data_IF_279746084361
#
_entry.id   IF_279746084361
#
_cell.length_a   1.000
_cell.length_b   1.000
_cell.length_c   1.000
_cell.angle_alpha   90.00
_cell.angle_beta   90.00
_cell.angle_gamma   90.00
#
_symmetry.space_group_name_H-M   'P 1'
#
loop_
_entity.id
_entity.type
_entity.pdbx_description
1 polymer ?
#
# COMPACT_ATOMS: atom_id res chain seq x y z
N UNK A 1 0.41 -15.45 -17.55
CA UNK A 1 1.68 -14.25 -17.78
C UNK A 1 1.00 -13.47 -16.11
N UNK A 2 1.51 -13.55 -15.25
CA UNK A 2 1.63 -12.66 -14.03
C UNK A 2 1.90 -11.21 -14.15
N UNK A 3 0.53 -10.20 -14.73
CA UNK A 3 1.95 -9.01 -14.56
C UNK A 3 2.71 -8.38 -13.85
N UNK A 4 3.46 -7.84 -14.10
CA UNK A 4 4.83 -7.52 -13.13
C UNK A 4 4.27 -6.21 -12.06
N UNK A 5 3.86 -6.64 -11.13
CA UNK A 5 3.34 -5.48 -10.07
C UNK A 5 3.90 -4.70 -9.48
N UNK A 6 3.44 -2.87 -9.95
CA UNK A 6 4.17 -1.96 -9.71
C UNK A 6 4.44 -1.56 -8.08
N UNK A 7 4.59 -2.43 -7.49
CA UNK A 7 3.93 -2.45 -5.61
C UNK A 7 4.95 -0.90 -5.29
N UNK A 8 5.76 -0.33 -5.90
CA UNK A 8 6.51 0.90 -5.58
C UNK A 8 5.83 1.82 -6.01
N UNK A 9 4.59 1.85 -6.40
CA UNK A 9 3.97 3.08 -7.45
C UNK A 9 2.19 2.63 -7.21
N UNK A 10 1.99 1.06 -7.07
CA UNK A 10 0.34 1.13 -7.00
C UNK A 10 0.10 0.32 -5.48
N UNK A 11 -0.77 1.20 -4.56
CA UNK A 11 -1.47 0.32 -3.43
C UNK A 11 -1.84 -0.80 -3.69
N UNK A 12 -2.28 -0.90 -4.84
CA UNK A 12 -3.08 -2.02 -5.15
C UNK A 12 -2.23 -3.10 -5.45
N UNK A 13 -1.35 -3.37 -5.78
CA UNK A 13 -0.45 -4.45 -6.76
C UNK A 13 0.65 -4.73 -4.95
N UNK A 14 0.75 -3.51 -4.06
CA UNK A 14 1.42 -3.51 -2.96
C UNK A 14 0.55 -4.36 -2.02
N UNK A 15 -1.21 -3.97 -2.02
CA UNK A 15 -1.86 -4.91 -0.95
C UNK A 15 -2.07 -6.40 -1.81
N UNK A 16 -1.69 -6.85 -2.85
CA UNK A 16 -1.95 -7.94 -3.18
C UNK A 16 -0.59 -8.91 -2.64
N UNK A 17 0.33 -8.37 -3.39
CA UNK A 17 1.76 -8.57 -2.66
C UNK A 17 1.67 -9.32 -1.43
N UNK A 18 1.03 -8.36 -0.33
CA UNK A 18 0.65 -8.57 0.91
C UNK A 18 -0.77 -9.64 1.21
N UNK A 19 -1.42 -10.17 -0.03
CA UNK A 19 -1.95 -10.94 0.12
C UNK A 19 -3.37 -10.40 0.90
N UNK A 20 -3.58 -8.90 0.72
CA UNK A 20 -4.53 -8.24 1.55
C UNK A 20 -5.72 -7.93 0.34
N UNK A 21 -6.82 -7.83 0.70
CA UNK A 21 -8.16 -6.95 -0.26
C UNK A 21 -7.32 -5.46 -0.59
N UNK A 22 -6.98 -5.69 -2.01
CA UNK A 22 -6.73 -4.09 -2.85
C UNK A 22 -7.75 -3.45 -3.61
N UNK A 23 -9.31 -3.58 -3.11
CA UNK A 23 -10.50 -2.63 -3.27
C UNK A 23 -10.59 -0.98 -2.85
N UNK A 24 -10.77 -0.88 -3.74
CA UNK A 24 -11.12 1.21 -3.58
C UNK A 24 -11.73 1.34 -1.85
N UNK A 25 -12.51 0.37 -1.38
CA UNK A 25 -13.01 0.73 0.30
C UNK A 25 -11.88 0.27 1.08
N UNK A 26 -11.02 -0.94 0.96
CA UNK A 26 -9.91 -1.29 1.97
C UNK A 26 -9.01 -0.57 2.11
N UNK A 27 -8.93 0.31 0.93
CA UNK A 27 -7.56 1.27 1.07
C UNK A 27 -8.19 2.75 1.65
N UNK A 28 -9.61 2.90 1.82
CA UNK A 28 -10.33 4.06 2.50
C UNK A 28 -10.01 3.28 4.02
N UNK A 29 -10.50 2.45 3.91
CA UNK A 29 -10.47 2.15 5.62
C UNK A 29 -8.98 2.18 6.11
N UNK A 30 -8.06 1.57 5.91
CA UNK A 30 -6.72 1.75 5.87
C UNK A 30 -6.34 3.53 6.43
N UNK A 31 -6.80 4.07 5.20
CA UNK A 31 -6.50 5.43 5.08
C UNK A 31 -7.14 6.29 6.21
N UNK A 32 -8.49 5.51 6.46
CA UNK A 32 -9.10 6.05 7.58
C UNK A 32 -8.23 5.61 9.45
N UNK A 33 -8.02 4.56 9.54
CA UNK A 33 -7.30 3.46 10.46
C UNK A 33 -6.15 4.35 10.77
N UNK A 34 -4.89 4.55 9.77
CA UNK A 34 -4.11 5.39 10.16
C UNK A 34 -4.03 6.67 10.00
N UNK A 35 -5.28 7.53 10.29
CA UNK A 35 -5.86 8.66 10.27
C UNK A 35 -5.13 9.94 8.78
N UNK A 36 -5.40 9.30 8.15
CA UNK A 36 -4.98 10.11 6.91
C UNK A 36 -5.92 11.61 6.54
N UNK A 37 -5.55 12.68 6.50
CA UNK A 37 -5.80 14.09 7.10
C UNK A 37 -6.15 14.33 5.49
N UNK A 38 -6.19 13.99 4.53
CA UNK A 38 -6.08 14.45 2.84
C UNK A 38 -7.59 13.81 2.67
N UNK A 39 -8.26 14.72 1.31
CA UNK A 39 -9.41 13.91 0.80
C UNK A 39 -9.35 12.36 -0.01
N UNK A 40 -10.40 11.52 0.03
CA UNK A 40 -10.56 10.31 -0.01
C UNK A 40 -11.77 10.02 -1.50
N UNK A 41 -11.53 11.52 -2.10
CA UNK A 41 -12.15 11.56 -3.15
C UNK A 41 -11.14 11.25 -3.92
N UNK A 42 -9.63 12.20 -4.07
CA UNK A 42 -8.37 12.54 -4.58
C UNK A 42 -8.11 10.80 -4.10
N UNK A 43 -7.92 10.03 -4.83
CA UNK A 43 -7.83 8.77 -4.53
C UNK A 43 -6.20 8.45 -4.88
N UNK A 44 -5.71 9.41 -5.91
CA UNK A 44 -4.47 9.40 -6.48
C UNK A 44 -3.42 9.85 -4.72
N UNK A 45 -3.67 10.94 -4.39
CA UNK A 45 -3.11 11.47 -3.47
C UNK A 45 -2.85 10.03 -2.12
N UNK A 46 -4.01 9.97 -2.19
CA UNK A 46 -4.03 8.98 -0.63
C UNK A 46 -3.63 8.03 -0.93
N UNK A 47 -3.88 6.89 -2.43
CA UNK A 47 -2.92 5.88 -2.75
C UNK A 47 -1.52 6.44 -2.19
N UNK A 48 -0.82 7.40 -3.32
CA UNK A 48 1.01 7.64 -3.19
C UNK A 48 1.19 7.81 -1.18
N UNK A 49 0.15 8.40 -0.72
CA UNK A 49 0.18 8.59 1.26
C UNK A 49 0.22 6.82 1.76
N UNK A 50 -0.75 5.68 1.08
CA UNK A 50 -0.79 4.96 1.63
C UNK A 50 0.46 3.68 1.56
N UNK A 51 1.00 3.84 0.36
CA UNK A 51 2.15 3.25 -0.27
C UNK A 51 3.47 3.70 0.68
N UNK A 52 3.52 4.25 1.32
CA UNK A 52 4.87 5.40 2.28
C UNK A 52 4.21 4.72 3.66
N UNK A 53 2.69 4.48 3.70
CA UNK A 53 2.52 4.43 5.33
C UNK A 53 2.56 2.95 5.64
N UNK A 54 2.08 1.96 4.07
CA UNK A 54 2.38 0.31 4.03
C UNK A 54 3.44 0.32 4.57
N UNK A 55 4.69 0.78 3.80
CA UNK A 55 6.42 0.94 4.09
C UNK A 55 6.63 0.74 5.57
N UNK A 56 6.48 1.94 6.12
CA UNK A 56 6.89 2.37 7.38
C UNK A 56 5.98 1.45 8.37
N UNK A 57 4.93 0.31 8.26
CA UNK A 57 4.44 -0.60 9.23
C UNK A 57 5.60 -1.34 8.86
N UNK A 58 5.35 -2.10 7.43
CA UNK A 58 5.83 -3.02 7.58
C UNK A 58 7.66 -3.15 7.68
N UNK A 59 8.27 -1.70 7.38
CA UNK A 59 9.95 -1.90 8.22
C UNK A 59 9.61 -1.58 10.14
N UNK A 60 8.48 -0.89 10.77
CA UNK A 60 8.38 -1.06 11.99
C UNK A 60 8.37 -2.14 12.13
N UNK A 61 7.47 -3.48 11.67
CA UNK A 61 6.87 -4.73 12.36
C UNK A 61 7.54 -5.82 12.23
N UNK A 62 9.08 -5.78 11.57
CA UNK A 62 10.22 -6.44 10.97
C UNK A 62 9.80 -7.20 9.86
N UNK A 63 8.70 -6.88 9.20
CA UNK A 63 8.01 -7.21 7.92
C UNK A 63 9.26 -8.24 7.23
N UNK A 64 9.16 -9.41 6.62
CA UNK A 64 9.31 -9.50 5.32
C UNK A 64 9.18 -9.19 4.17
N UNK A 65 9.54 -8.48 3.79
CA UNK A 65 9.17 -7.76 2.50
C UNK A 65 9.95 -8.41 1.29
N UNK A 66 9.12 -9.18 0.42
CA UNK A 66 9.62 -10.43 -0.54
C UNK A 66 11.48 -9.74 -0.51
N UNK A 67 12.53 -10.56 -0.59
CA UNK A 67 14.08 -10.39 -0.73
C UNK A 67 14.37 -9.83 -1.92
N UNK A 68 13.37 -9.63 -2.87
CA UNK A 68 13.82 -8.62 -4.24
C UNK A 68 13.79 -7.63 -3.86
N UNK A 69 13.71 -6.78 -2.56
CA UNK A 69 13.26 -5.24 -2.28
C UNK A 69 14.90 -4.76 -1.77
N UNK A 70 16.16 -5.87 -1.44
CA UNK A 70 17.14 -5.19 -1.51
C UNK A 70 18.19 -5.05 -2.77
N UNK A 71 18.13 -4.24 -3.24
CA UNK A 71 19.37 -3.48 -4.53
C UNK A 71 19.92 -1.74 -3.84
#
# INVERSE_FOLDING_TARGET
AGQPLNYKTSIVDLLKLLGLDSSLQSRKELASELHYSGSTDDTATMNVWLIKQVYAELAKNGGKVPADWTH
#
